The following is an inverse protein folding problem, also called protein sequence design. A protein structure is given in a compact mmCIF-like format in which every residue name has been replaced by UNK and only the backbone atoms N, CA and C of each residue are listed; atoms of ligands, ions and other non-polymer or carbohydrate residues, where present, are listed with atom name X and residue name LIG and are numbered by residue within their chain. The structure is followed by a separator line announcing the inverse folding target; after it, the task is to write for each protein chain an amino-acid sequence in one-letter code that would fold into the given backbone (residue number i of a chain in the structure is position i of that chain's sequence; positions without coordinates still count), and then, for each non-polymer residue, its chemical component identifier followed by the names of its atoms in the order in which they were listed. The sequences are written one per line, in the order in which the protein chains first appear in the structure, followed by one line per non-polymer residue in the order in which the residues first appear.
data_IF_181406902253
#
_entry.id   IF_181406902253
#
_cell.length_a   1.000
_cell.length_b   1.000
_cell.length_c   1.000
_cell.angle_alpha   90.00
_cell.angle_beta   90.00
_cell.angle_gamma   90.00
#
_symmetry.space_group_name_H-M   'P 1'
#
loop_
_entity.id
_entity.type
_entity.pdbx_description
1 polymer ?
#
# COMPACT_ATOMS: atom_id res chain seq x y z
N UNK A 1 -18.40 -12.81 54.96
CA UNK A 1 -18.35 -11.61 54.46
C UNK A 1 -16.75 -10.98 53.40
N UNK A 2 -15.56 -11.16 54.22
CA UNK A 2 -14.72 -10.34 53.29
C UNK A 2 -14.41 -11.10 51.92
N UNK A 3 -14.41 -12.44 51.66
CA UNK A 3 -14.07 -12.80 50.43
C UNK A 3 -15.04 -12.82 49.01
N UNK A 4 -16.23 -12.17 49.80
CA UNK A 4 -17.46 -12.26 48.56
C UNK A 4 -17.13 -10.10 48.48
N UNK A 5 -16.49 -9.61 49.47
CA UNK A 5 -16.07 -8.03 48.91
C UNK A 5 -14.79 -7.84 48.03
N UNK A 6 -14.04 -8.59 48.24
CA UNK A 6 -12.78 -8.74 47.33
C UNK A 6 -13.37 -9.29 45.96
N UNK A 7 -14.54 -10.01 45.98
CA UNK A 7 -14.45 -10.66 44.52
C UNK A 7 -15.26 -9.54 43.81
N UNK A 8 -16.26 -9.50 44.49
CA UNK A 8 -16.54 -8.02 43.54
C UNK A 8 -16.02 -6.76 43.78
N UNK A 9 -15.13 -6.29 44.01
CA UNK A 9 -14.12 -5.54 43.86
C UNK A 9 -13.02 -5.93 42.79
N UNK A 10 -12.27 -6.90 42.24
CA UNK A 10 -12.02 -7.54 41.79
C UNK A 10 -12.52 -8.02 40.38
N UNK A 11 -13.97 -7.99 40.45
CA UNK A 11 -15.10 -8.30 38.78
C UNK A 11 -14.78 -6.58 38.71
N UNK A 12 -15.41 -5.72 39.40
CA UNK A 12 -14.92 -4.18 38.77
C UNK A 12 -14.20 -3.84 38.55
N UNK A 13 -12.86 -4.44 38.53
CA UNK A 13 -11.64 -3.80 38.29
C UNK A 13 -11.32 -4.34 36.80
N UNK A 14 -11.99 -5.44 37.10
CA UNK A 14 -11.80 -6.84 35.84
C UNK A 14 -12.84 -5.66 34.58
N UNK A 15 -13.94 -5.06 35.20
CA UNK A 15 -14.41 -4.85 34.12
C UNK A 15 -14.18 -3.46 33.82
N UNK A 16 -13.57 -2.49 34.42
CA UNK A 16 -12.83 -1.28 33.88
C UNK A 16 -11.58 -1.67 33.54
N UNK A 17 -10.99 -2.43 33.76
CA UNK A 17 -9.91 -2.70 32.32
C UNK A 17 -10.35 -2.99 31.11
N UNK A 18 -11.31 -4.42 31.20
CA UNK A 18 -12.01 -4.29 29.72
C UNK A 18 -12.78 -3.41 29.15
N UNK A 19 -13.19 -2.18 29.58
CA UNK A 19 -13.88 -0.97 29.21
C UNK A 19 -12.61 -0.15 28.54
N UNK A 20 -11.56 -0.07 29.26
CA UNK A 20 -10.71 0.74 29.05
C UNK A 20 -9.68 -0.13 27.61
N UNK A 21 -9.77 -0.88 27.89
CA UNK A 21 -8.94 -2.03 26.82
C UNK A 21 -9.80 -1.90 25.41
N UNK A 22 -11.23 -1.70 25.51
CA UNK A 22 -12.25 -1.81 24.21
C UNK A 22 -11.83 -0.35 23.72
N UNK A 23 -11.84 1.04 24.74
CA UNK A 23 -11.95 1.87 24.36
C UNK A 23 -10.67 2.62 23.45
N UNK A 24 -9.18 2.06 23.74
CA UNK A 24 -7.91 1.76 23.60
C UNK A 24 -7.86 1.81 22.04
N UNK A 25 -8.48 0.01 21.54
CA UNK A 25 -8.77 -0.90 21.19
C UNK A 25 -9.25 -0.31 19.86
N UNK A 26 -10.58 0.44 19.68
CA UNK A 26 -11.16 1.84 18.98
C UNK A 26 -10.85 2.58 18.69
N UNK A 27 -9.83 3.49 19.17
CA UNK A 27 -8.90 4.38 19.34
C UNK A 27 -8.31 4.15 18.20
N UNK A 28 -7.23 3.28 18.32
CA UNK A 28 -6.19 2.27 17.31
C UNK A 28 -6.95 1.89 16.46
N UNK A 29 -8.03 1.27 15.94
CA UNK A 29 -8.59 1.13 14.67
C UNK A 29 -9.17 1.87 13.99
N UNK A 30 -9.48 3.37 14.92
CA UNK A 30 -9.46 4.63 13.87
C UNK A 30 -8.42 5.32 13.34
N UNK A 31 -7.37 5.41 14.43
CA UNK A 31 -5.91 5.90 13.95
C UNK A 31 -5.68 5.36 12.98
N UNK A 32 -5.62 3.43 12.37
CA UNK A 32 -5.58 2.86 11.14
C UNK A 32 -6.33 3.60 10.19
N UNK A 33 -7.56 3.07 10.01
CA UNK A 33 -8.28 3.14 8.81
C UNK A 33 -8.24 5.04 8.67
N UNK A 34 -7.39 5.84 9.24
CA UNK A 34 -7.01 7.30 8.94
C UNK A 34 -5.60 7.07 8.04
N UNK A 35 -5.01 6.40 8.91
CA UNK A 35 -3.34 6.43 8.08
C UNK A 35 -3.62 4.94 6.71
N UNK A 36 -4.62 4.29 6.53
CA UNK A 36 -4.63 3.59 5.58
C UNK A 36 -5.42 4.28 4.42
N UNK A 37 -6.11 5.57 4.45
CA UNK A 37 -6.62 6.93 3.78
C UNK A 37 -5.56 7.26 3.31
N UNK A 38 -5.02 7.84 4.17
CA UNK A 38 -3.42 8.97 3.15
C UNK A 38 -2.81 8.13 2.74
N UNK A 39 -2.80 6.76 2.87
CA UNK A 39 -1.45 6.04 2.54
C UNK A 39 -2.36 5.76 0.81
N UNK A 40 -3.05 5.60 0.61
CA UNK A 40 -4.12 5.02 -0.24
C UNK A 40 -4.74 6.18 -1.13
N UNK A 41 -3.76 7.55 -0.93
CA UNK A 41 -4.88 8.62 -1.55
C UNK A 41 -3.31 8.78 -1.69
N UNK A 42 -1.87 8.71 -1.31
CA UNK A 42 -0.22 9.06 -1.81
C UNK A 42 -0.29 7.93 -3.37
N UNK A 43 -0.59 7.00 -3.02
CA UNK A 43 -0.82 5.90 -3.51
C UNK A 43 -1.30 6.07 -5.02
N UNK A 44 -3.01 6.44 -4.89
CA UNK A 44 -3.58 7.35 -6.22
C UNK A 44 -2.92 8.42 -7.13
N UNK A 45 -2.08 9.03 -6.22
CA UNK A 45 -1.01 10.46 -7.09
C UNK A 45 0.13 10.06 -7.10
N UNK A 46 0.99 8.85 -6.66
CA UNK A 46 1.72 8.51 -7.82
C UNK A 46 1.34 7.53 -8.85
N UNK A 47 0.28 6.68 -8.72
CA UNK A 47 -0.19 6.01 -9.87
C UNK A 47 -0.27 7.05 -10.96
N UNK A 48 -1.05 8.05 -10.78
CA UNK A 48 -1.24 8.84 -11.40
C UNK A 48 -0.16 10.04 -12.52
N UNK A 49 0.77 10.06 -11.93
CA UNK A 49 1.66 10.97 -11.48
C UNK A 49 2.83 9.63 -13.25
N UNK A 50 3.10 8.36 -12.64
CA UNK A 50 3.50 7.45 -13.22
C UNK A 50 2.46 7.30 -15.27
N UNK A 51 1.32 7.50 -14.66
CA UNK A 51 0.17 7.37 -16.15
C UNK A 51 0.91 8.62 -16.99
N UNK A 52 0.85 9.76 -15.97
CA UNK A 52 1.16 11.24 -16.89
C UNK A 52 2.61 10.66 -17.87
N UNK A 53 3.40 10.28 -16.75
CA UNK A 53 4.53 9.81 -17.61
C UNK A 53 4.87 9.06 -18.99
N UNK A 54 4.07 7.79 -18.98
CA UNK A 54 3.67 6.98 -19.87
C UNK A 54 2.56 8.07 -20.94
N UNK A 55 1.56 8.83 -20.51
CA UNK A 55 0.99 9.53 -21.61
C UNK A 55 1.96 10.43 -22.05
N UNK A 56 2.34 11.20 -21.77
CA UNK A 56 2.81 12.26 -22.25
C UNK A 56 4.32 11.71 -22.97
N UNK A 57 5.08 10.96 -23.02
CA UNK A 57 5.95 10.00 -23.54
C UNK A 57 5.49 9.09 -24.52
N UNK A 58 4.30 8.81 -24.62
CA UNK A 58 3.50 7.90 -25.88
C UNK A 58 4.52 6.34 -25.61
N UNK A 59 4.20 6.04 -24.46
CA UNK A 59 4.46 4.92 -24.01
C UNK A 59 3.88 3.52 -24.21
N UNK A 60 4.49 2.66 -24.87
CA UNK A 60 3.13 1.45 -25.28
C UNK A 60 3.81 0.77 -24.85
N UNK A 61 5.14 0.10 -23.97
CA UNK A 61 5.79 -1.13 -24.03
C UNK A 61 5.92 -1.06 -22.69
N UNK A 62 6.14 -2.21 -21.41
CA UNK A 62 6.68 -1.78 -20.31
C UNK A 62 8.28 -1.51 -20.13
N UNK A 63 8.93 -2.10 -21.21
CA UNK A 63 10.15 -1.88 -22.13
C UNK A 63 10.49 -0.78 -22.19
N UNK A 64 9.75 0.22 -22.79
CA UNK A 64 10.01 1.48 -23.38
C UNK A 64 10.03 2.17 -21.80
N UNK A 65 9.26 1.97 -21.31
CA UNK A 65 8.90 2.26 -19.86
C UNK A 65 10.02 2.60 -18.67
N UNK A 66 11.02 1.34 -18.63
CA UNK A 66 12.15 1.22 -18.27
C UNK A 66 13.20 1.62 -18.79
N UNK A 67 13.47 1.52 -19.92
CA UNK A 67 14.33 2.08 -20.89
C UNK A 67 14.27 3.22 -20.58
N UNK A 68 13.51 4.20 -21.09
CA UNK A 68 13.10 5.81 -20.53
C UNK A 68 13.39 6.00 -18.93
N UNK A 69 12.65 5.62 -17.68
CA UNK A 69 12.76 6.25 -16.86
C UNK A 69 13.47 5.97 -15.86
N UNK A 70 14.17 4.37 -15.88
CA UNK A 70 15.27 3.68 -15.08
C UNK A 70 16.17 4.65 -14.19
N UNK A 71 16.84 5.59 -14.52
CA UNK A 71 18.06 6.40 -14.93
C UNK A 71 17.09 7.49 -14.11
N UNK A 72 16.33 8.43 -14.67
CA UNK A 72 15.42 9.17 -13.71
C UNK A 72 14.96 8.71 -12.05
N UNK A 73 14.53 7.73 -12.55
CA UNK A 73 13.52 6.68 -10.87
C UNK A 73 14.75 6.24 -9.94
N UNK A 74 16.10 6.41 -10.21
CA UNK A 74 17.36 5.57 -9.51
C UNK A 74 18.00 6.91 -9.15
N UNK A 75 17.97 7.85 -9.38
CA UNK A 75 18.32 9.26 -9.07
C UNK A 75 17.21 9.26 -7.75
N UNK A 76 16.30 9.14 -7.70
CA UNK A 76 15.33 9.38 -6.37
C UNK A 76 15.24 7.99 -5.39
N UNK A 77 16.32 6.99 -5.75
CA UNK A 77 16.02 5.68 -4.89
C UNK A 77 14.99 4.86 -4.94
N UNK A 78 14.00 5.30 -6.21
CA UNK A 78 13.60 4.47 -7.15
C UNK A 78 13.77 3.32 -7.52
N UNK A 79 13.36 1.73 -7.68
CA UNK A 79 14.06 0.65 -8.24
C UNK A 79 12.80 0.84 -9.06
N UNK A 80 13.27 0.50 -10.34
CA UNK A 80 12.77 -0.43 -11.71
C UNK A 80 13.15 -1.66 -12.07
N UNK A 81 12.11 -2.43 -12.43
CA UNK A 81 12.70 -3.58 -12.68
C UNK A 81 12.05 -4.27 -13.84
N UNK A 82 12.60 -4.75 -15.20
CA UNK A 82 11.62 -5.62 -15.74
C UNK A 82 12.13 -7.06 -15.94
N UNK A 83 10.53 -7.53 -16.28
CA UNK A 83 10.87 -9.25 -15.91
C UNK A 83 11.36 -9.39 -17.12
N UNK A 84 11.20 -10.99 -16.88
CA UNK A 84 12.73 -11.72 -18.18
C UNK A 84 11.67 -11.75 -19.22
N UNK A 85 10.43 -11.72 -19.11
CA UNK A 85 9.57 -11.79 -20.52
C UNK A 85 9.02 -10.21 -21.44
N UNK A 86 9.68 -8.95 -20.36
CA UNK A 86 9.84 -7.58 -20.91
C UNK A 86 8.65 -7.54 -20.92
N UNK A 87 7.30 -8.17 -20.18
CA UNK A 87 5.98 -7.22 -20.72
C UNK A 87 6.01 -6.85 -19.60
N UNK A 88 6.40 -6.60 -18.46
CA UNK A 88 6.64 -6.06 -16.83
C UNK A 88 7.51 -5.35 -16.14
N UNK A 89 7.16 -4.48 -16.01
CA UNK A 89 8.33 -3.29 -15.32
C UNK A 89 7.50 -2.85 -13.73
N UNK A 90 8.01 -3.56 -12.47
CA UNK A 90 7.82 -2.99 -11.53
C UNK A 90 8.61 -1.64 -11.05
N UNK A 91 7.80 -0.54 -10.19
CA UNK A 91 8.43 0.32 -9.77
C UNK A 91 8.57 -0.19 -8.27
N UNK A 92 9.41 0.28 -7.65
CA UNK A 92 10.03 -0.03 -6.31
C UNK A 92 10.23 0.57 -5.67
N UNK A 93 9.43 1.47 -4.43
CA UNK A 93 9.75 2.48 -4.03
C UNK A 93 9.52 1.89 -2.19
N UNK A 94 11.04 1.94 -2.13
CA UNK A 94 11.40 1.78 -0.27
C UNK A 94 11.09 3.13 0.76
N UNK A 95 10.43 2.98 1.73
CA UNK A 95 9.56 4.18 2.41
C UNK A 95 10.64 4.57 3.73
N UNK A 96 11.24 3.10 3.77
CA UNK A 96 12.41 2.91 5.49
C UNK A 96 11.88 2.31 6.14
N UNK A 97 12.12 1.85 7.31
CA UNK A 97 11.41 1.02 8.55
C UNK A 97 10.93 -0.61 7.88
N UNK A 98 11.28 -1.02 6.84
CA UNK A 98 11.23 -1.76 5.57
C UNK A 98 9.50 -1.67 5.58
N UNK A 99 9.00 -0.46 5.64
CA UNK A 99 7.95 -0.77 4.20
C UNK A 99 8.07 0.29 3.11
N UNK A 100 7.46 -0.08 2.25
CA UNK A 100 7.43 -0.47 0.98
C UNK A 100 6.15 -0.08 0.03
N UNK A 101 6.48 0.08 -1.49
CA UNK A 101 5.27 0.40 -2.20
C UNK A 101 5.62 -0.05 -3.55
N UNK A 102 5.05 -1.07 -4.39
CA UNK A 102 5.35 -1.84 -5.60
C UNK A 102 4.20 -1.73 -6.37
N UNK A 103 4.27 -0.80 -7.64
CA UNK A 103 3.18 -0.25 -9.04
C UNK A 103 4.05 -1.43 -10.02
N UNK A 104 3.41 -2.03 -10.44
CA UNK A 104 3.49 -2.63 -11.95
C UNK A 104 3.15 -1.49 -13.38
N UNK A 105 3.86 -2.19 -14.11
CA UNK A 105 3.09 -1.37 -15.60
C UNK A 105 3.36 -2.55 -16.52
N UNK A 106 2.36 -2.35 -17.61
CA UNK A 106 1.97 -3.26 -18.20
C UNK A 106 2.13 -2.96 -19.87
N UNK A 107 2.17 -3.81 -20.64
CA UNK A 107 1.98 -3.54 -21.92
C UNK A 107 0.64 -3.07 -22.48
N UNK A 108 0.69 -1.87 -23.28
CA UNK A 108 -0.98 -1.69 -23.61
C UNK A 108 -1.07 -2.79 -25.17
N UNK A 109 -2.02 -3.14 -24.76
CA UNK A 109 -2.93 -3.91 -25.77
C UNK A 109 -3.44 -3.16 -26.97
N UNK A 110 -3.31 -4.04 -28.34
CA UNK A 110 -3.62 -3.38 -29.31
C UNK A 110 -2.80 -1.83 -29.69
N UNK A 111 -1.97 -1.81 -29.58
CA UNK A 111 -0.88 -1.17 -29.67
C UNK A 111 -1.41 0.12 -29.10
N UNK A 112 -2.35 0.43 -28.22
CA UNK A 112 -2.60 1.38 -27.08
C UNK A 112 -1.25 1.80 -26.25
N UNK A 113 -1.21 2.78 -25.12
CA UNK A 113 -0.32 2.94 -24.00
C UNK A 113 -0.02 1.99 -23.28
N UNK A 114 1.07 1.55 -23.12
CA UNK A 114 1.11 0.80 -22.03
C UNK A 114 -0.06 1.25 -20.43
N UNK A 115 -0.04 0.28 -19.43
CA UNK A 115 -0.88 1.23 -18.53
C UNK A 115 -0.39 0.61 -16.92
N UNK A 116 -0.45 1.53 -15.94
CA UNK A 116 -0.19 1.52 -14.88
C UNK A 116 -0.93 0.26 -13.80
N UNK A 117 -0.48 -0.95 -13.31
CA UNK A 117 -1.83 -1.49 -12.93
C UNK A 117 -2.75 -0.76 -11.62
N UNK A 118 -3.77 -0.46 -11.00
CA UNK A 118 -4.10 -0.03 -9.99
C UNK A 118 -3.82 -0.89 -8.95
N UNK A 119 -3.62 -2.27 -9.36
CA UNK A 119 -2.67 -2.96 -7.80
C UNK A 119 -1.82 -2.57 -7.83
N UNK A 120 -1.26 -2.16 -5.95
CA UNK A 120 -0.72 -2.02 -5.52
C UNK A 120 -0.09 -3.01 -4.39
N UNK A 121 1.27 -3.25 -4.54
CA UNK A 121 1.87 -3.86 -3.13
C UNK A 121 2.55 -3.14 -2.35
N UNK A 122 1.76 -2.80 -0.73
CA UNK A 122 2.63 -2.52 0.23
C UNK A 122 2.51 -3.29 1.58
N UNK A 123 3.38 -2.89 2.22
CA UNK A 123 3.07 -3.17 3.85
C UNK A 123 2.58 -2.46 4.36
N UNK A 124 1.14 -3.26 5.26
CA UNK A 124 0.30 -2.44 5.78
C UNK A 124 0.18 -2.93 7.01
N UNK A 125 0.80 -2.21 8.49
CA UNK A 125 1.75 -2.79 9.61
C UNK A 125 2.47 -3.88 9.69
N UNK A 126 2.45 -4.83 9.82
CA UNK A 126 2.92 -6.31 9.91
C UNK A 126 2.28 -7.22 8.63
N UNK A 127 1.93 -7.11 7.52
CA UNK A 127 1.32 -7.75 6.68
C UNK A 127 1.87 -6.91 5.47
N UNK A 128 2.11 -7.99 4.62
CA UNK A 128 2.39 -7.52 3.31
C UNK A 128 1.09 -8.13 2.07
N UNK A 129 0.58 -6.58 1.69
CA UNK A 129 -0.79 -6.90 0.94
C UNK A 129 -0.34 -6.30 -0.62
N UNK A 130 -1.46 -6.95 -0.92
CA UNK A 130 -1.96 -6.09 -2.82
C UNK A 130 -3.01 -6.16 -3.03
N UNK A 131 -3.04 -4.23 -2.87
CA UNK A 131 -4.70 -4.01 -2.83
C UNK A 131 -5.11 -2.94 -4.38
N UNK A 132 -6.31 -3.19 -4.90
CA UNK A 132 -6.81 -2.48 -5.98
C UNK A 132 -6.68 -0.75 -5.37
N UNK A 133 -6.05 0.08 -5.38
CA UNK A 133 -5.74 1.39 -4.79
C UNK A 133 -7.46 2.00 -5.38
N UNK A 134 -8.21 2.03 -6.21
CA UNK A 134 -9.27 2.16 -6.42
C UNK A 134 -10.66 2.27 -5.99
N UNK A 135 -10.66 0.73 -6.07
CA UNK A 135 -11.74 -0.07 -5.48
C UNK A 135 -11.64 -0.65 -3.61
N UNK A 136 -10.45 -0.36 -3.09
CA UNK A 136 -9.88 -0.45 -1.84
C UNK A 136 -9.94 -1.98 -1.44
N UNK A 137 -10.15 -3.08 -2.75
CA UNK A 137 -10.31 -4.69 -2.61
C UNK A 137 -8.60 -5.03 -2.05
N UNK A 138 -8.87 -5.94 -1.17
CA UNK A 138 -7.62 -7.00 -1.24
C UNK A 138 -7.44 -7.72 -2.04
N UNK A 139 -6.35 -8.34 -2.60
CA UNK A 139 -5.85 -9.13 -3.93
C UNK A 139 -5.72 -10.37 -2.89
N UNK A 140 -6.13 -11.38 -3.08
CA UNK A 140 -5.66 -12.43 -2.24
C UNK A 140 -4.43 -13.48 -3.22
N UNK A 141 -3.16 -13.29 -2.83
CA UNK A 141 -2.22 -13.78 -3.67
C UNK A 141 -1.68 -15.54 -3.31
#
# INVERSE_FOLDING_TARGET
MEDSDERIRLAKRREEIAKKTRELYREFLLSMDEERKKALELMRRRHAYYTKLITDAGIKTALEFFDKYREHFLMYGINLDISDNKSYCSIYLELGDYDYESYGVMDGKNGNLAEVSPNVSFKELFNNIEVNIFTEEEIQV
#
